data_IF_110076275832
#
_entry.id   IF_110076275832
#
_cell.length_a   1.000
_cell.length_b   1.000
_cell.length_c   1.000
_cell.angle_alpha   90.00
_cell.angle_beta   90.00
_cell.angle_gamma   90.00
#
_symmetry.space_group_name_H-M   'P 1'
#
loop_
_entity.id
_entity.type
_entity.pdbx_description
1 polymer ?
#
# COMPACT_ATOMS: atom_id res chain seq x y z
N UNK A 1 -35.31 21.02 -30.55
CA UNK A 1 -34.67 19.96 -30.84
C UNK A 1 -33.43 20.59 -31.05
N UNK A 2 -32.07 20.22 -29.71
CA UNK A 2 -31.04 20.76 -29.52
C UNK A 2 -30.09 19.94 -28.68
N UNK A 3 -30.22 19.17 -28.13
CA UNK A 3 -29.12 18.79 -26.40
C UNK A 3 -27.88 19.16 -27.00
N UNK A 4 -26.97 19.91 -26.12
CA UNK A 4 -25.70 19.63 -26.03
C UNK A 4 -25.50 18.18 -25.31
N UNK A 5 -24.92 17.29 -25.52
CA UNK A 5 -23.89 16.93 -25.46
C UNK A 5 -22.35 17.14 -24.72
N UNK A 6 -21.78 17.66 -23.56
CA UNK A 6 -20.78 17.19 -23.38
C UNK A 6 -19.96 17.81 -22.25
N UNK A 7 -19.69 17.08 -21.59
CA UNK A 7 -18.55 17.37 -20.38
C UNK A 7 -19.42 17.51 -18.92
N UNK A 8 -19.94 16.50 -18.36
CA UNK A 8 -19.74 16.29 -16.63
C UNK A 8 -18.69 15.83 -16.60
N UNK A 9 -17.36 16.33 -16.68
CA UNK A 9 -16.22 15.73 -15.81
C UNK A 9 -16.18 16.78 -14.54
N UNK A 10 -17.08 16.64 -13.79
CA UNK A 10 -17.22 17.08 -12.33
C UNK A 10 -16.75 16.20 -11.73
N UNK A 11 -15.10 16.13 -11.75
CA UNK A 11 -14.70 14.72 -10.97
C UNK A 11 -14.38 15.30 -9.59
N UNK A 12 -14.73 14.64 -8.52
CA UNK A 12 -15.06 15.21 -7.00
C UNK A 12 -13.31 15.14 -6.51
N UNK A 13 -12.51 16.46 -6.20
CA UNK A 13 -11.50 16.43 -5.99
C UNK A 13 -11.23 16.54 -4.91
N UNK A 14 -11.92 16.07 -3.81
CA UNK A 14 -11.52 15.67 -2.79
C UNK A 14 -11.06 13.80 -2.15
N UNK A 15 -11.63 13.36 -3.82
CA UNK A 15 -11.66 11.86 -3.46
C UNK A 15 -10.11 11.92 -4.25
N UNK A 16 -9.60 12.40 -5.42
CA UNK A 16 -8.24 12.49 -5.65
C UNK A 16 -7.22 13.23 -4.92
N UNK A 17 -7.11 13.63 -3.58
CA UNK A 17 -6.28 14.30 -2.82
C UNK A 17 -6.18 13.55 -2.07
N UNK A 18 -6.95 12.79 -1.37
CA UNK A 18 -6.95 12.07 -0.40
C UNK A 18 -6.42 10.48 -0.66
N UNK A 19 -6.28 9.74 -1.74
CA UNK A 19 -5.87 8.89 -2.77
C UNK A 19 -4.32 9.15 -2.67
N UNK A 20 -4.01 10.17 -3.10
CA UNK A 20 -2.60 11.03 -3.70
C UNK A 20 -1.95 10.86 -2.42
N UNK A 21 -2.33 11.93 -1.52
CA UNK A 21 -1.69 12.22 0.13
C UNK A 21 -1.62 10.27 0.63
N UNK A 22 -2.43 9.26 0.35
CA UNK A 22 -2.42 8.16 1.13
C UNK A 22 -0.75 7.45 0.03
N UNK A 23 -0.81 7.19 -1.03
CA UNK A 23 0.40 6.85 -2.04
C UNK A 23 1.63 7.57 -1.39
N UNK A 24 1.81 8.95 -1.51
CA UNK A 24 2.52 9.64 -0.83
C UNK A 24 3.13 9.15 0.49
N UNK A 25 2.52 8.68 1.30
CA UNK A 25 2.36 8.38 3.09
C UNK A 25 2.67 6.96 2.62
N UNK A 26 2.17 5.99 2.10
CA UNK A 26 2.54 4.69 1.79
C UNK A 26 3.97 4.79 0.86
N UNK A 27 4.67 5.25 0.14
CA UNK A 27 5.87 5.34 0.06
C UNK A 27 6.58 5.84 1.08
N UNK A 28 6.50 7.06 2.07
CA UNK A 28 7.10 7.27 2.99
C UNK A 28 7.61 6.00 4.24
N UNK A 29 6.19 5.08 4.33
CA UNK A 29 6.34 3.79 5.39
C UNK A 29 7.09 3.03 5.11
N UNK A 30 7.72 3.13 3.14
CA UNK A 30 8.64 2.19 2.96
C UNK A 30 10.27 2.32 3.60
N UNK A 31 10.59 3.48 4.17
CA UNK A 31 11.78 3.75 4.82
C UNK A 31 11.18 3.46 6.55
N UNK A 32 10.15 3.10 7.07
CA UNK A 32 10.36 3.09 8.02
C UNK A 32 9.92 1.57 8.73
N UNK A 33 8.94 0.90 7.79
CA UNK A 33 8.34 -0.66 7.71
C UNK A 33 9.32 -1.34 7.28
N UNK A 34 9.88 -2.88 7.85
CA UNK A 34 10.46 -4.00 6.98
C UNK A 34 9.62 -4.28 5.81
N UNK A 35 8.37 -4.28 6.57
CA UNK A 35 7.64 -5.55 5.62
C UNK A 35 7.16 -4.63 3.95
N UNK A 36 7.41 -3.50 3.98
CA UNK A 36 6.93 -2.49 3.28
C UNK A 36 8.30 -2.31 2.22
N UNK A 37 9.60 -2.47 2.86
CA UNK A 37 10.34 -2.32 2.11
C UNK A 37 11.32 -3.73 1.04
N UNK A 38 10.82 -4.51 1.82
CA UNK A 38 10.89 -6.27 1.36
C UNK A 38 9.62 -6.17 0.49
N UNK A 39 8.09 -6.09 0.57
CA UNK A 39 7.27 -5.94 -0.78
C UNK A 39 7.82 -4.87 -1.76
N UNK A 40 8.56 -4.02 -1.48
CA UNK A 40 8.99 -3.12 -2.44
C UNK A 40 10.11 -3.65 -3.60
N UNK A 41 11.40 -4.30 -2.84
CA UNK A 41 12.14 -4.99 -3.24
C UNK A 41 11.74 -6.30 -4.05
N UNK A 42 10.60 -7.21 -3.79
CA UNK A 42 10.12 -8.18 -4.22
C UNK A 42 9.29 -7.73 -5.64
N UNK A 43 8.27 -6.17 -5.34
CA UNK A 43 7.72 -5.92 -6.69
C UNK A 43 9.24 -5.30 -7.62
N UNK A 44 9.86 -4.53 -7.46
CA UNK A 44 11.03 -4.08 -8.52
C UNK A 44 11.75 -5.31 -8.89
N UNK A 45 12.54 -6.27 -8.50
CA UNK A 45 12.26 -7.79 -8.86
C UNK A 45 12.05 -8.24 -9.94
N UNK A 46 10.27 -7.92 -9.91
CA UNK A 46 9.55 -8.05 -10.54
C UNK A 46 9.36 -7.59 -12.07
N UNK A 47 9.79 -6.38 -12.06
CA UNK A 47 9.97 -5.54 -13.08
C UNK A 47 8.66 -4.65 -13.37
N UNK A 48 8.11 -4.39 -12.00
CA UNK A 48 7.10 -3.39 -12.31
C UNK A 48 7.46 -1.70 -11.88
N UNK A 49 6.85 -0.89 -12.65
CA UNK A 49 6.83 0.62 -12.13
C UNK A 49 7.46 0.79 -11.02
N UNK A 50 7.84 1.90 -10.42
CA UNK A 50 7.82 1.98 -8.83
C UNK A 50 6.42 2.56 -8.76
N UNK A 51 5.78 3.83 -9.40
CA UNK A 51 4.26 4.19 -9.08
C UNK A 51 3.39 3.47 -8.54
N UNK A 52 3.58 2.16 -9.26
CA UNK A 52 2.61 0.96 -9.35
C UNK A 52 3.06 -0.05 -8.38
N UNK A 53 4.26 0.07 -8.05
CA UNK A 53 4.62 -0.97 -6.61
C UNK A 53 4.17 0.08 -5.41
N UNK A 54 4.45 1.56 -5.38
CA UNK A 54 3.35 2.23 -4.02
C UNK A 54 2.16 2.20 -4.56
N UNK A 55 1.27 2.04 -5.37
CA UNK A 55 -0.02 2.33 -5.61
C UNK A 55 -0.49 0.85 -4.79
N UNK A 56 0.09 -0.49 -5.09
CA UNK A 56 0.07 -1.80 -4.72
C UNK A 56 -0.26 -1.97 -3.25
N UNK A 57 1.28 -1.32 -2.29
CA UNK A 57 1.71 -0.83 -1.31
C UNK A 57 0.52 -0.53 -0.53
N UNK A 58 0.40 0.96 -1.03
CA UNK A 58 -0.69 1.55 -0.39
C UNK A 58 -2.06 0.78 -0.04
N UNK A 59 -2.57 -0.17 -1.43
CA UNK A 59 -3.92 -0.24 -0.71
C UNK A 59 -3.58 -1.61 0.05
N UNK A 60 -2.61 -2.47 0.52
CA UNK A 60 -2.26 -2.95 1.57
C UNK A 60 -2.28 -2.82 2.59
N UNK A 61 -2.11 -1.23 2.82
CA UNK A 61 -1.52 -0.50 4.07
C UNK A 61 -3.55 -0.44 4.32
N UNK A 62 -3.86 0.39 3.79
CA UNK A 62 -5.44 0.37 3.83
C UNK A 62 -6.41 -0.73 4.29
N UNK A 63 -6.36 -2.46 3.94
CA UNK A 63 -6.27 -2.96 4.73
C UNK A 63 -6.33 -2.97 6.02
N UNK A 64 -4.58 -2.98 6.72
CA UNK A 64 -3.71 -3.31 7.36
C UNK A 64 -4.53 -1.89 8.56
N UNK A 65 -4.68 -0.88 8.49
CA UNK A 65 -4.82 0.23 9.03
C UNK A 65 -6.66 -0.42 9.51
N UNK A 66 -7.61 -0.47 8.23
CA UNK A 66 -9.27 -0.47 8.30
C UNK A 66 -9.39 -1.95 9.19
N UNK A 67 -8.38 -3.20 9.31
CA UNK A 67 -8.17 -3.69 10.68
C UNK A 67 -8.16 -3.30 11.89
N UNK A 68 -7.51 -2.61 12.01
CA UNK A 68 -6.37 -2.26 13.56
C UNK A 68 -7.63 -1.08 14.14
N UNK A 69 -7.97 -0.51 12.81
CA UNK A 69 -9.54 0.34 13.19
C UNK A 69 -10.37 -0.65 14.03
N UNK A 70 -10.96 -1.54 13.24
CA UNK A 70 -12.14 -2.29 13.47
C UNK A 70 -12.02 -3.24 14.89
N UNK A 71 -10.56 -3.48 15.24
CA UNK A 71 -10.18 -3.88 16.14
C UNK A 71 -9.94 -2.99 17.47
N UNK A 72 -9.28 -1.66 17.16
CA UNK A 72 -9.30 -0.53 18.03
C UNK A 72 -7.60 -1.15 18.25
N UNK A 73 -6.69 -2.24 17.97
CA UNK A 73 -5.43 -2.44 18.59
C UNK A 73 -4.35 -1.96 17.55
N UNK A 74 -3.28 -1.50 18.23
CA UNK A 74 -2.23 -0.24 18.04
C UNK A 74 -1.87 -1.23 16.67
N UNK A 75 -0.53 -0.93 15.86
CA UNK A 75 -0.61 -1.52 15.17
C UNK A 75 1.17 -1.82 15.44
N UNK A 76 1.18 -3.29 15.27
CA UNK A 76 2.23 -4.15 15.63
C UNK A 76 2.93 -4.87 14.83
N UNK A 77 4.29 -4.41 14.31
CA UNK A 77 4.92 -5.33 12.91
C UNK A 77 5.34 -6.55 13.27
N UNK A 78 5.40 -6.63 14.84
CA UNK A 78 6.28 -8.28 14.53
C UNK A 78 4.68 -9.37 14.60
N UNK A 79 3.42 -8.47 15.33
CA UNK A 79 2.42 -9.81 14.81
C UNK A 79 2.00 -9.72 13.86
N UNK A 80 2.42 -8.95 13.03
CA UNK A 80 2.02 -8.56 11.11
C UNK A 80 3.06 -9.87 10.69
N UNK A 81 4.11 -9.52 10.22
CA UNK A 81 5.33 -10.52 10.36
C UNK A 81 4.62 -12.08 10.75
N UNK A 82 4.83 -12.40 12.15
CA UNK A 82 4.24 -13.49 12.74
C UNK A 82 3.39 -13.93 11.38
N UNK A 83 1.57 -13.10 11.43
CA UNK A 83 0.51 -13.26 10.39
C UNK A 83 1.14 -14.12 8.66
N UNK A 84 2.08 -13.06 8.87
CA UNK A 84 2.87 -13.25 7.09
C UNK A 84 3.68 -14.43 7.20
N UNK A 85 4.10 -15.36 8.23
CA UNK A 85 4.99 -16.72 8.25
C UNK A 85 3.90 -17.37 8.54
N UNK A 86 3.01 -17.27 9.05
CA UNK A 86 1.81 -18.64 8.84
C UNK A 86 1.38 -18.56 8.06
N UNK A 87 0.88 -17.44 7.14
CA UNK A 87 0.58 -17.88 5.60
C UNK A 87 1.47 -18.08 4.68
N UNK A 88 2.70 -18.42 4.93
CA UNK A 88 3.90 -18.98 3.77
C UNK A 88 4.06 -17.94 2.65
N UNK A 89 3.69 -16.87 3.28
CA UNK A 89 3.87 -15.51 2.36
C UNK A 89 5.06 -15.50 1.86
N UNK A 90 5.69 -15.33 0.14
CA UNK A 90 6.95 -15.42 -0.06
C UNK A 90 7.53 -14.14 0.48
N UNK A 91 6.95 -12.98 0.63
CA UNK A 91 7.00 -11.63 0.74
C UNK A 91 8.57 -11.96 2.19
N UNK A 92 8.67 -13.39 3.18
CA UNK A 92 9.41 -13.10 4.14
C UNK A 92 10.63 -13.70 3.78
N UNK A 93 11.11 -13.96 2.17
CA UNK A 93 12.17 -14.39 2.17
C UNK A 93 13.10 -13.13 1.73
N UNK A 94 12.34 -12.13 0.92
CA UNK A 94 12.58 -10.66 0.78
C UNK A 94 12.70 -9.90 1.90
N UNK A 95 12.24 -10.03 3.13
CA UNK A 95 12.58 -9.31 4.41
C UNK A 95 13.73 -10.04 5.20
N UNK A 96 13.76 -11.11 5.33
CA UNK A 96 15.16 -11.36 5.78
C UNK A 96 16.50 -11.01 5.02
N UNK A 97 16.28 -10.79 3.82
CA UNK A 97 17.54 -10.45 2.70
C UNK A 97 17.34 -8.84 3.11
N UNK A 98 17.21 -8.08 3.39
CA UNK A 98 16.82 -6.33 3.81
C UNK A 98 17.28 -6.02 5.50
N UNK A 99 17.73 -7.30 6.19
CA UNK A 99 18.32 -7.22 7.28
C UNK A 99 20.10 -7.52 7.04
N UNK A 100 20.59 -7.58 5.79
CA UNK A 100 22.03 -7.92 5.67
C UNK A 100 22.12 -6.68 4.68
#
# INVERSE_FOLDING_TARGET
MNTPSENFKGVCLISKFLRQKFVEWAGLSVRYSFWAKAYYRQQEAKGKPHNTIIRSLAFKWIRILFRCWKTHTPYDESTYLIALKSKGSPLLKFAVESEL
#
